data_IF_695549905830
#
_entry.id   IF_695549905830
#
_cell.length_a   1.000
_cell.length_b   1.000
_cell.length_c   1.000
_cell.angle_alpha   90.00
_cell.angle_beta   90.00
_cell.angle_gamma   90.00
#
_symmetry.space_group_name_H-M   'P 1'
#
loop_
_entity.id
_entity.type
_entity.pdbx_description
1 polymer ?
#
# COMPACT_ATOMS: atom_id res chain seq x y z
N UNK A 1 33.94 20.33 6.87
CA UNK A 1 33.55 20.12 5.96
C UNK A 1 32.87 21.40 4.97
N UNK A 2 32.50 21.70 3.81
CA UNK A 2 32.42 22.72 3.27
C UNK A 2 30.94 23.52 4.21
N UNK A 3 30.77 24.53 4.61
CA UNK A 3 29.54 25.06 5.22
C UNK A 3 28.42 24.44 4.53
N UNK A 4 28.21 24.29 3.19
CA UNK A 4 26.92 24.10 2.64
C UNK A 4 26.83 22.51 2.44
N UNK A 5 28.11 21.26 2.70
CA UNK A 5 27.61 20.37 3.18
C UNK A 5 27.31 19.90 4.62
N UNK A 6 27.70 20.97 5.14
CA UNK A 6 26.96 20.69 7.23
C UNK A 6 25.82 21.44 6.91
N UNK A 7 26.00 22.48 6.25
CA UNK A 7 23.89 22.82 5.98
C UNK A 7 22.88 21.51 5.56
N UNK A 8 23.36 21.11 4.37
CA UNK A 8 22.65 20.23 3.96
C UNK A 8 22.27 19.23 4.58
N UNK A 9 23.42 18.37 5.56
CA UNK A 9 23.34 17.46 6.44
C UNK A 9 22.24 17.92 7.46
N UNK A 10 22.62 18.71 8.15
CA UNK A 10 21.84 19.44 9.06
C UNK A 10 20.15 19.51 8.56
N UNK A 11 19.57 19.84 7.48
CA UNK A 11 18.47 20.08 6.91
C UNK A 11 18.17 18.53 6.50
N UNK A 12 18.98 17.56 6.36
CA UNK A 12 18.10 16.24 5.88
C UNK A 12 18.15 15.65 7.47
N UNK A 13 18.92 15.75 8.65
CA UNK A 13 18.44 15.36 9.88
C UNK A 13 16.96 15.61 10.25
N UNK A 14 17.08 17.31 9.80
CA UNK A 14 15.82 17.75 10.19
C UNK A 14 14.65 16.98 9.59
N UNK A 15 14.65 16.24 8.53
CA UNK A 15 13.12 15.14 7.76
C UNK A 15 13.63 13.74 8.24
N UNK A 16 14.34 13.68 8.88
CA UNK A 16 14.62 12.26 9.10
C UNK A 16 13.16 11.49 9.69
N UNK A 17 12.85 12.45 10.96
CA UNK A 17 11.03 11.93 11.29
C UNK A 17 10.50 11.41 10.74
N UNK A 18 10.46 12.45 9.28
CA UNK A 18 9.00 11.92 8.16
C UNK A 18 9.14 10.85 7.26
N UNK A 19 10.52 10.41 7.29
CA UNK A 19 11.20 9.26 6.12
C UNK A 19 10.30 8.19 6.66
N UNK A 20 10.19 6.93 6.44
CA UNK A 20 9.86 5.73 6.26
C UNK A 20 11.08 4.85 7.62
N UNK A 21 10.84 4.33 8.23
CA UNK A 21 12.02 3.44 9.20
C UNK A 21 12.96 3.34 8.74
N UNK A 22 13.03 2.12 7.38
CA UNK A 22 13.74 1.45 6.63
C UNK A 22 14.83 2.48 5.36
N UNK A 23 14.52 3.67 5.82
CA UNK A 23 15.04 5.21 4.92
C UNK A 23 15.95 5.72 5.92
N UNK A 24 15.56 5.94 7.07
CA UNK A 24 15.78 6.86 8.24
C UNK A 24 17.68 5.90 8.52
N UNK A 25 17.80 4.92 8.24
CA UNK A 25 19.10 4.16 8.46
C UNK A 25 19.61 4.52 7.63
N UNK A 26 19.44 4.67 6.37
CA UNK A 26 20.02 4.83 5.14
C UNK A 26 20.62 6.76 5.27
N UNK A 27 20.13 7.21 5.90
CA UNK A 27 20.42 8.98 6.13
C UNK A 27 21.20 9.03 6.95
N UNK A 28 21.07 7.95 7.99
CA UNK A 28 22.25 8.15 8.77
C UNK A 28 23.56 7.56 8.25
N UNK A 29 23.79 6.66 7.31
CA UNK A 29 25.01 5.86 6.50
C UNK A 29 25.22 7.35 5.45
N UNK A 30 24.11 7.88 5.02
CA UNK A 30 24.55 8.90 4.37
C UNK A 30 25.05 10.10 4.90
N UNK A 31 24.59 10.26 6.04
CA UNK A 31 25.31 11.16 6.99
C UNK A 31 27.47 11.28 7.13
N UNK A 32 27.32 9.76 7.27
CA UNK A 32 28.71 9.19 7.42
C UNK A 32 29.68 9.10 5.60
N UNK A 33 29.21 9.11 5.08
CA UNK A 33 29.41 9.03 3.71
C UNK A 33 29.73 10.80 3.08
N UNK A 34 29.09 11.69 3.37
CA UNK A 34 28.95 13.44 3.79
C UNK A 34 30.16 13.90 4.69
N UNK A 35 30.47 13.38 6.03
CA UNK A 35 31.07 13.85 7.03
C UNK A 35 32.69 13.54 6.61
N UNK A 36 33.52 13.13 6.38
CA UNK A 36 34.66 13.55 5.68
C UNK A 36 35.30 11.88 5.10
N UNK A 37 36.41 11.80 3.67
CA UNK A 37 37.27 11.67 3.51
C UNK A 37 36.67 10.25 2.35
N UNK A 38 35.19 9.97 2.63
CA UNK A 38 34.55 8.99 1.33
C UNK A 38 34.07 9.42 -0.17
N UNK A 39 33.56 10.47 -0.09
CA UNK A 39 33.19 11.56 -1.22
C UNK A 39 34.78 11.60 -2.13
N UNK A 40 35.85 11.71 -1.51
CA UNK A 40 37.12 11.79 -2.12
C UNK A 40 37.73 10.39 -2.45
N UNK A 41 36.89 8.83 -2.18
CA UNK A 41 37.03 7.81 -2.28
C UNK A 41 36.05 7.40 -3.61
N UNK A 42 35.69 7.78 -3.98
CA UNK A 42 34.93 7.40 -5.17
C UNK A 42 35.95 7.23 -6.25
N UNK A 43 36.02 5.58 -6.54
CA UNK A 43 37.07 4.77 -7.39
C UNK A 43 36.34 5.05 -8.66
N UNK A 44 35.28 4.93 -8.59
CA UNK A 44 35.08 4.89 -10.47
C UNK A 44 33.24 5.95 -10.23
N UNK A 45 32.94 5.87 -11.69
CA UNK A 45 31.47 6.88 -11.67
C UNK A 45 30.35 5.94 -11.09
N UNK A 46 30.09 4.55 -11.05
CA UNK A 46 29.02 3.90 -10.16
C UNK A 46 28.79 3.85 -9.45
N UNK A 47 29.79 4.08 -8.18
CA UNK A 47 29.42 4.79 -7.21
C UNK A 47 29.21 5.97 -6.79
N UNK A 48 29.65 6.94 -8.07
CA UNK A 48 29.02 8.25 -8.07
C UNK A 48 27.07 7.99 -8.25
N UNK A 49 26.99 6.93 -9.27
CA UNK A 49 25.65 6.64 -9.81
C UNK A 49 25.25 6.03 -8.39
N UNK A 50 25.08 5.08 -7.80
CA UNK A 50 24.74 5.13 -6.52
C UNK A 50 24.50 5.86 -6.04
N UNK A 51 25.46 6.71 -5.55
CA UNK A 51 24.67 8.05 -4.31
C UNK A 51 23.83 9.02 -5.21
N UNK A 52 24.11 8.91 -6.03
CA UNK A 52 23.04 9.88 -7.04
C UNK A 52 21.54 9.66 -7.12
N UNK A 53 21.46 7.88 -6.94
CA UNK A 53 20.28 7.37 -7.13
C UNK A 53 19.81 7.43 -5.75
N UNK A 54 20.27 7.18 -4.33
CA UNK A 54 19.92 7.40 -3.12
C UNK A 54 19.41 8.74 -3.04
N UNK A 55 20.29 9.79 -3.25
CA UNK A 55 19.61 11.42 -3.36
C UNK A 55 18.59 11.57 -3.81
N UNK A 56 18.29 10.76 -5.42
CA UNK A 56 16.98 11.42 -5.57
C UNK A 56 15.49 10.61 -5.25
N UNK A 57 16.41 8.71 -4.42
CA UNK A 57 14.67 8.31 -3.48
C UNK A 57 14.77 9.41 -2.37
N UNK A 58 15.69 9.77 -1.09
CA UNK A 58 15.17 10.78 -0.24
C UNK A 58 14.57 11.83 -1.14
N UNK A 59 15.24 12.81 -2.21
CA UNK A 59 14.71 13.83 -2.35
C UNK A 59 12.88 13.61 -3.23
N UNK A 60 12.61 12.34 -3.77
CA UNK A 60 11.28 11.78 -3.55
C UNK A 60 10.74 11.98 -2.61
N UNK A 61 11.39 10.91 -1.87
CA UNK A 61 10.25 10.87 0.00
C UNK A 61 10.01 12.09 0.53
N UNK A 62 11.07 13.18 0.37
CA UNK A 62 10.73 15.17 0.62
C UNK A 62 9.93 15.19 0.15
N UNK A 63 9.71 15.72 -1.08
CA UNK A 63 8.56 15.54 -2.16
C UNK A 63 7.37 15.65 -2.25
N UNK A 64 7.11 14.42 -1.03
CA UNK A 64 5.64 13.39 -1.51
C UNK A 64 5.52 13.02 -3.26
N UNK A 65 6.57 12.76 -4.13
CA UNK A 65 6.36 13.50 -5.48
C UNK A 65 6.37 11.80 -5.82
N UNK A 66 7.86 11.25 -5.12
CA UNK A 66 7.94 9.75 -5.90
C UNK A 66 7.90 8.49 -4.29
N UNK A 67 6.48 8.13 -4.10
CA UNK A 67 6.27 7.03 -4.49
C UNK A 67 6.71 6.23 -5.70
N UNK A 68 8.19 5.68 -6.09
CA UNK A 68 8.41 5.07 -7.19
C UNK A 68 7.61 3.97 -7.34
N UNK A 69 6.30 4.52 -8.07
CA UNK A 69 5.26 3.08 -8.45
C UNK A 69 6.09 1.87 -8.98
N UNK A 70 6.05 0.49 -7.90
CA UNK A 70 5.79 -0.33 -8.00
C UNK A 70 4.25 -0.64 -7.54
N UNK A 71 4.29 -1.60 -9.17
CA UNK A 71 3.02 -2.99 -9.19
C UNK A 71 3.90 -4.36 -9.02
N UNK A 72 2.65 -4.92 -8.42
CA UNK A 72 2.74 -5.96 -8.17
C UNK A 72 1.50 -7.00 -9.01
N UNK A 73 2.25 -8.13 -9.32
CA UNK A 73 1.16 -9.31 -10.45
C UNK A 73 1.42 -10.44 -9.58
N UNK A 74 0.89 -11.24 -9.29
CA UNK A 74 0.82 -12.47 -8.74
C UNK A 74 -0.21 -13.66 -8.89
N UNK A 75 -0.25 -14.58 -9.08
CA UNK A 75 -1.25 -15.64 -9.36
C UNK A 75 -2.06 -15.98 -7.58
N UNK A 76 -1.17 -16.25 -6.78
CA UNK A 76 -1.90 -16.66 -5.54
C UNK A 76 -0.43 -16.20 -4.23
N UNK A 77 -1.25 -16.03 -3.07
CA UNK A 77 -0.66 -15.44 -1.85
C UNK A 77 -1.09 -16.00 -0.70
N UNK A 78 -0.25 -16.73 0.29
CA UNK A 78 -1.16 -17.47 1.84
C UNK A 78 0.17 -17.48 2.34
N UNK A 79 -0.16 -16.98 3.65
CA UNK A 79 -0.02 -16.11 5.04
C UNK A 79 1.43 -15.39 5.18
N UNK A 80 0.87 -14.21 3.95
CA UNK A 80 1.97 -13.66 3.32
C UNK A 80 1.37 -11.68 3.47
N UNK A 81 2.62 -10.70 3.30
CA UNK A 81 2.61 -9.46 3.24
C UNK A 81 2.70 -8.96 2.10
N UNK A 82 1.45 -8.15 1.64
CA UNK A 82 2.16 -8.23 0.10
C UNK A 82 1.93 -6.22 0.40
N UNK A 83 3.03 -5.67 -0.68
CA UNK A 83 3.53 -4.22 -0.06
C UNK A 83 3.61 -3.59 -1.45
N UNK A 84 3.00 -2.73 -1.80
CA UNK A 84 2.67 -2.21 -3.14
C UNK A 84 3.12 -0.76 -3.30
N UNK A 85 3.97 0.40 -3.95
CA UNK A 85 3.75 2.09 -4.06
C UNK A 85 2.59 1.92 -4.68
N UNK A 86 2.28 1.03 -6.28
CA UNK A 86 1.05 0.94 -6.83
C UNK A 86 0.31 0.48 -6.80
N UNK A 87 -0.23 -0.38 -7.97
CA UNK A 87 -1.49 -1.33 -8.07
C UNK A 87 -1.42 -2.80 -7.26
N UNK A 88 -2.35 -3.62 -6.60
CA UNK A 88 -1.73 -5.10 -6.39
C UNK A 88 -2.91 -5.60 -7.32
N UNK A 89 -2.33 -6.73 -8.39
CA UNK A 89 -3.09 -7.51 -9.00
C UNK A 89 -2.68 -9.30 -8.75
N UNK A 90 -3.82 -10.16 -8.59
CA UNK A 90 -4.22 -11.26 -8.07
C UNK A 90 -4.96 -11.92 -9.26
N UNK A 91 -4.16 -12.51 -10.27
CA UNK A 91 -4.89 -13.06 -11.31
C UNK A 91 -5.05 -14.77 -10.86
N UNK A 92 -5.32 -15.17 -10.01
CA UNK A 92 -4.92 -16.79 -10.12
C UNK A 92 -6.05 -17.07 -8.65
N UNK A 93 -5.47 -17.75 -7.94
CA UNK A 93 -6.41 -18.23 -6.41
C UNK A 93 -6.38 -17.27 -5.64
N UNK A 94 -6.30 -16.10 -5.40
CA UNK A 94 -6.15 -15.28 -4.53
C UNK A 94 -5.37 -15.09 -3.18
N UNK A 95 -6.17 -14.65 -2.18
CA UNK A 95 -5.02 -13.93 -1.46
C UNK A 95 -5.93 -15.28 0.12
N UNK A 96 -4.97 -15.82 1.12
CA UNK A 96 -5.32 -16.84 2.24
C UNK A 96 -4.35 -16.33 3.41
N UNK A 97 -4.91 -15.60 3.93
CA UNK A 97 -4.29 -15.17 5.50
C UNK A 97 -3.33 -14.14 5.35
N UNK A 98 -3.44 -13.08 4.06
CA UNK A 98 -2.33 -12.63 3.07
C UNK A 98 -2.91 -11.14 3.76
N UNK A 99 -2.45 -10.16 4.16
CA UNK A 99 -2.56 -8.91 4.31
C UNK A 99 -1.97 -8.31 2.97
N UNK A 100 -2.43 -6.91 2.25
CA UNK A 100 -2.23 -6.32 1.35
C UNK A 100 -1.95 -4.84 1.09
N UNK A 101 -1.51 -4.11 1.18
CA UNK A 101 -1.01 -2.89 1.26
C UNK A 101 -0.99 -2.19 0.04
N UNK A 102 -1.64 -1.14 -0.63
CA UNK A 102 -1.59 -0.95 -2.07
C UNK A 102 -1.69 0.68 -1.95
N UNK A 103 -0.34 1.21 -2.41
CA UNK A 103 -1.04 2.69 -3.18
C UNK A 103 -2.14 3.18 -3.73
N UNK A 104 -2.02 1.99 -4.83
CA UNK A 104 -3.39 2.50 -5.68
C UNK A 104 -4.16 1.22 -5.89
N UNK A 105 -4.85 0.62 -6.45
CA UNK A 105 -5.94 -0.05 -7.30
C UNK A 105 -5.14 -1.52 -6.46
N UNK A 106 -6.33 -2.50 -5.85
CA UNK A 106 -6.13 -4.10 -5.62
C UNK A 106 -7.12 -4.26 -6.34
N UNK A 107 -6.59 -5.43 -7.20
CA UNK A 107 -7.72 -6.30 -7.53
C UNK A 107 -7.14 -7.82 -7.23
N UNK A 108 -8.31 -8.51 -6.97
CA UNK A 108 -7.61 -10.10 -6.92
C UNK A 108 -9.13 -10.35 -7.49
N UNK A 109 -8.70 -11.32 -8.36
CA UNK A 109 -10.04 -11.92 -9.33
C UNK A 109 -10.37 -13.21 -8.74
N UNK A 110 -9.58 -13.99 -8.07
CA UNK A 110 -9.91 -15.41 -7.03
C UNK A 110 -10.12 -15.08 -5.60
N UNK A 111 -10.23 -15.81 -4.75
CA UNK A 111 -10.88 -15.31 -3.43
C UNK A 111 -9.89 -14.97 -2.46
N UNK A 112 -10.45 -14.22 -1.66
CA UNK A 112 -9.89 -13.34 -0.31
C UNK A 112 -10.39 -14.08 0.86
N UNK A 113 -9.51 -15.04 1.72
CA UNK A 113 -9.94 -15.25 3.17
C UNK A 113 -9.34 -15.29 4.21
N UNK A 114 -9.67 -14.56 4.97
CA UNK A 114 -8.45 -13.87 5.95
C UNK A 114 -7.40 -13.01 5.55
N UNK A 115 -6.99 -12.23 6.68
CA UNK A 115 -5.63 -10.95 6.07
C UNK A 115 -6.94 -9.88 6.15
N UNK A 116 -6.18 -8.62 5.66
CA UNK A 116 -6.39 -7.04 5.59
C UNK A 116 -6.03 -6.83 4.53
N UNK A 117 -7.04 -6.41 3.15
CA UNK A 117 -6.75 -5.98 2.16
C UNK A 117 -6.95 -3.85 2.18
N UNK A 118 -6.25 -3.39 1.67
CA UNK A 118 -5.79 -2.06 1.85
C UNK A 118 -5.51 -1.24 0.70
N UNK A 119 -6.28 0.03 0.61
CA UNK A 119 -5.70 0.71 -0.68
C UNK A 119 -5.63 2.26 -0.28
N UNK A 120 -5.12 2.96 -0.64
CA UNK A 120 -4.70 4.18 -0.04
C UNK A 120 -5.56 5.20 -1.11
N UNK A 121 -5.30 5.33 -2.33
CA UNK A 121 -5.50 6.09 -3.47
C UNK A 121 -6.51 5.22 -4.27
N UNK A 122 -6.48 4.18 -4.66
CA UNK A 122 -7.61 3.32 -5.63
C UNK A 122 -8.54 2.91 -4.91
N UNK A 123 -8.89 2.06 -5.67
CA UNK A 123 -10.58 1.21 -5.89
C UNK A 123 -9.69 -0.19 -5.22
N UNK A 124 -10.94 -0.83 -4.77
CA UNK A 124 -10.56 -2.41 -4.05
C UNK A 124 -11.79 -3.42 -5.28
N UNK A 125 -11.25 -4.48 -6.12
CA UNK A 125 -12.09 -5.05 -6.71
C UNK A 125 -11.55 -6.68 -6.57
N UNK A 126 -12.49 -7.06 -5.64
CA UNK A 126 -12.74 -8.66 -5.38
C UNK A 126 -13.34 -9.62 -6.21
N UNK A 127 -12.76 -10.58 -6.59
CA UNK A 127 -14.14 -11.73 -6.86
C UNK A 127 -14.49 -12.40 -5.92
N UNK A 128 -14.16 -13.09 -5.00
CA UNK A 128 -15.02 -13.42 -3.59
C UNK A 128 -14.31 -12.78 -1.98
N UNK A 129 -14.94 -12.38 -1.22
CA UNK A 129 -14.37 -12.52 -0.33
C UNK A 129 -15.00 -12.78 0.81
N UNK A 130 -14.06 -13.59 2.22
CA UNK A 130 -14.52 -14.38 3.29
C UNK A 130 -15.05 -15.64 2.80
N UNK A 131 -15.63 -16.25 3.78
CA UNK A 131 -15.89 -18.04 3.92
C UNK A 131 -17.12 -18.07 4.58
N UNK A 132 -17.98 -19.29 4.14
CA UNK A 132 -19.25 -19.49 4.67
C UNK A 132 -18.94 -19.49 6.40
N UNK A 133 -17.73 -20.37 6.98
CA UNK A 133 -17.62 -20.26 8.24
C UNK A 133 -17.49 -18.98 8.81
N UNK A 134 -17.37 -17.93 8.11
CA UNK A 134 -16.93 -16.82 8.85
C UNK A 134 -15.70 -15.59 9.13
N UNK A 135 -14.52 -16.32 8.23
CA UNK A 135 -13.64 -16.51 8.62
C UNK A 135 -13.07 -14.57 8.51
N UNK A 136 -12.79 -14.38 9.42
CA UNK A 136 -12.75 -12.69 9.54
C UNK A 136 -11.49 -12.23 8.64
N UNK A 137 -12.56 -11.47 7.76
CA UNK A 137 -11.94 -10.94 6.15
C UNK A 137 -11.75 -9.11 6.38
N UNK A 138 -11.03 -8.26 5.75
CA UNK A 138 -11.43 -7.12 6.18
C UNK A 138 -10.70 -6.18 4.92
N UNK A 139 -11.80 -4.99 4.31
CA UNK A 139 -11.44 -4.21 3.28
C UNK A 139 -11.45 -3.02 3.72
N UNK A 140 -10.68 -2.22 3.40
CA UNK A 140 -10.37 -1.17 3.41
C UNK A 140 -9.60 0.68 2.43
N UNK A 141 -10.45 1.25 1.71
CA UNK A 141 -10.29 1.82 0.85
C UNK A 141 -10.13 3.34 1.83
N UNK A 142 -10.07 4.33 1.23
CA UNK A 142 -10.07 5.87 1.62
C UNK A 142 -11.54 6.18 1.31
N UNK A 143 -11.96 7.40 1.48
CA UNK A 143 -13.64 7.98 1.86
C UNK A 143 -13.79 8.33 0.19
N UNK A 144 -12.84 9.01 -0.72
CA UNK A 144 -13.13 8.88 -2.20
C UNK A 144 -13.36 7.79 -3.10
N UNK A 145 -13.34 6.30 -2.72
CA UNK A 145 -12.75 5.02 -3.08
C UNK A 145 -14.16 4.40 -3.12
N UNK A 146 -14.01 3.15 -4.02
CA UNK A 146 -15.31 2.08 -4.20
C UNK A 146 -14.81 0.94 -3.89
N UNK A 147 -14.93 -0.26 -2.89
CA UNK A 147 -15.15 -1.53 -3.26
C UNK A 147 -16.23 -2.30 -3.54
N UNK A 148 -15.52 -3.14 -4.88
CA UNK A 148 -16.28 -4.16 -5.73
C UNK A 148 -16.17 -5.37 -5.08
N UNK A 149 -16.92 -6.32 -5.07
CA UNK A 149 -17.25 -7.46 -4.84
C UNK A 149 -17.86 -8.58 -5.56
N UNK A 150 -17.54 -9.44 -6.13
CA UNK A 150 -18.26 -10.45 -7.08
C UNK A 150 -19.58 -11.33 -6.05
N UNK A 151 -18.66 -11.89 -4.70
CA UNK A 151 -18.98 -12.85 -4.04
C UNK A 151 -18.69 -12.39 -2.61
N UNK A 152 -19.74 -11.66 -1.71
CA UNK A 152 -18.94 -12.02 -0.16
C UNK A 152 -20.20 -13.07 0.59
N UNK A 153 -19.12 -13.18 1.95
CA UNK A 153 -19.54 -14.02 3.02
C UNK A 153 -19.85 -13.35 4.18
N UNK A 154 -20.50 -13.65 4.94
CA UNK A 154 -20.18 -13.28 6.66
C UNK A 154 -19.11 -13.38 7.23
N UNK A 155 -19.07 -12.10 7.80
CA UNK A 155 -17.52 -12.07 8.60
C UNK A 155 -16.94 -11.25 8.19
N UNK A 156 -17.05 -11.06 6.93
CA UNK A 156 -16.72 -9.70 5.61
C UNK A 156 -16.68 -8.08 6.50
N UNK A 157 -15.47 -7.41 7.21
CA UNK A 157 -15.87 -5.94 7.24
C UNK A 157 -15.49 -4.95 6.00
N UNK A 158 -15.87 -4.47 5.24
CA UNK A 158 -15.47 -3.52 4.41
C UNK A 158 -15.84 -1.46 4.87
N UNK A 159 -14.58 -0.99 5.28
CA UNK A 159 -13.88 -0.18 5.45
C UNK A 159 -14.18 1.14 4.08
N UNK A 160 -15.24 1.81 4.28
CA UNK A 160 -14.76 3.19 3.37
C UNK A 160 -14.74 4.67 4.37
N UNK A 161 -13.53 4.89 3.88
CA UNK A 161 -12.89 6.23 5.00
C UNK A 161 -12.73 5.65 6.29
N UNK A 162 -13.95 6.56 7.70
CA UNK A 162 -14.13 5.68 8.92
C UNK A 162 -14.90 5.55 9.03
N UNK A 163 -16.16 5.00 8.15
CA UNK A 163 -17.24 4.30 8.96
C UNK A 163 -17.03 3.01 7.69
N UNK A 164 -17.61 2.02 8.66
CA UNK A 164 -17.82 0.32 8.24
C UNK A 164 -19.06 -0.09 7.69
N UNK A 165 -19.12 -1.32 6.90
CA UNK A 165 -20.07 -2.26 6.98
C UNK A 165 -19.99 -3.78 7.25
N UNK A 166 -20.63 -4.68 8.21
CA UNK A 166 -20.17 -5.85 8.62
C UNK A 166 -21.26 -6.70 7.39
N UNK A 167 -20.85 -7.19 7.13
CA UNK A 167 -21.24 -8.70 6.25
C UNK A 167 -22.25 -9.39 7.01
N UNK A 168 -23.60 -9.75 7.66
CA UNK A 168 -24.11 -10.35 8.42
C UNK A 168 -24.51 -12.06 7.54
N UNK A 169 -25.06 -11.78 6.26
CA UNK A 169 -25.63 -12.74 5.16
C UNK A 169 -24.62 -12.34 4.09
N UNK A 170 -24.93 -13.69 3.42
CA UNK A 170 -23.88 -13.50 2.19
C UNK A 170 -24.86 -13.11 1.03
N UNK A 171 -24.10 -12.47 -0.09
CA UNK A 171 -24.36 -11.55 -0.82
C UNK A 171 -23.26 -11.00 -2.26
N UNK A 172 -24.15 -10.96 -3.38
CA UNK A 172 -23.57 -10.98 -5.16
C UNK A 172 -23.47 -9.95 -5.76
N UNK A 173 -22.47 -9.51 -6.03
CA UNK A 173 -22.36 -7.88 -6.70
C UNK A 173 -21.97 -6.93 -5.85
N UNK A 174 -21.30 -6.88 -4.76
CA UNK A 174 -21.71 -5.91 -3.94
C UNK A 174 -20.46 -4.93 -4.55
N UNK A 175 -21.37 -3.70 -4.21
CA UNK A 175 -20.79 -1.99 -4.18
C UNK A 175 -20.82 -1.28 -3.21
N UNK A 176 -20.01 -0.98 -2.64
CA UNK A 176 -19.61 -0.08 -1.57
C UNK A 176 -18.62 1.36 -1.28
N UNK A 177 -19.79 1.98 -1.26
CA UNK A 177 -19.34 3.63 -1.63
C UNK A 177 -19.97 4.63 -0.76
N UNK A 178 -19.32 6.18 -1.06
CA UNK A 178 -19.79 6.92 -0.15
C UNK A 178 -21.08 7.86 -1.53
N UNK A 179 -22.08 7.97 -1.07
CA UNK A 179 -23.39 9.41 -2.04
C UNK A 179 -22.94 10.56 -1.91
N UNK A 180 -23.22 10.99 -3.05
CA UNK A 180 -23.19 12.73 -3.13
C UNK A 180 -23.55 13.18 -1.65
N UNK A 181 -24.24 12.48 -0.61
CA UNK A 181 -24.90 13.11 0.36
C UNK A 181 -23.78 12.81 1.59
N UNK A 182 -22.78 12.11 0.87
CA UNK A 182 -21.62 11.59 2.57
C UNK A 182 -22.24 10.65 3.02
N UNK A 183 -23.40 9.74 2.59
CA UNK A 183 -23.57 8.18 3.29
C UNK A 183 -23.28 7.20 2.62
N UNK A 184 -22.72 6.49 3.56
CA UNK A 184 -22.50 4.46 3.72
C UNK A 184 -23.49 4.05 2.17
N UNK A 185 -22.79 3.35 1.08
CA UNK A 185 -23.81 2.75 0.63
C UNK A 185 -23.92 1.22 0.51
N UNK A 186 -24.37 0.23 0.42
CA UNK A 186 -23.96 -0.89 0.33
C UNK A 186 -24.80 -1.59 -0.67
N UNK A 187 -24.63 -1.48 -1.62
CA UNK A 187 -25.39 -1.59 -2.66
C UNK A 187 -25.53 -3.10 -3.20
N UNK A 188 -26.05 -4.54 -3.09
CA UNK A 188 -25.39 -5.70 -3.57
C UNK A 188 -26.85 -6.28 -4.45
N UNK A 189 -27.31 -7.54 -4.72
CA UNK A 189 -28.13 -8.33 -5.12
C UNK A 189 -27.87 -9.86 -4.32
N UNK A 190 -29.26 -10.47 -3.89
CA UNK A 190 -29.24 -11.76 -3.23
C UNK A 190 -28.27 -13.30 -4.22
N UNK A 191 -28.01 -13.33 -2.71
CA UNK A 191 -27.29 -14.88 -3.67
C UNK A 191 -28.70 -15.50 -4.09
N UNK A 192 -29.33 -16.30 -5.23
CA UNK A 192 -30.24 -17.33 -5.63
C UNK A 192 -29.37 -18.72 -5.09
N UNK A 193 -30.00 -18.98 -4.59
CA UNK A 193 -29.93 -20.57 -3.95
C UNK A 193 -30.35 -21.70 -5.01
#
# INVERSE_FOLDING_TARGET
LPAAVTDLLTRLYDIIAVLPEDTQFKLADLGYYFRGINLMRLENIEQLRLLYRELLFIAGCVRHENSMRADLVLAYALNSKLAASGNVVVTGQGCYNTDVDAGGDVKVWGTVRGGYISSNKGAVVLGEAGSEIGIKTSVRVSAGQHVYIGRVHPGVRIFVGRQRILVSEPASYVHVYFDSRGRLQFSHLPVMT
#
